data_IF_747571626707
#
_entry.id   IF_747571626707
#
_cell.length_a   1.000
_cell.length_b   1.000
_cell.length_c   1.000
_cell.angle_alpha   90.00
_cell.angle_beta   90.00
_cell.angle_gamma   90.00
#
_symmetry.space_group_name_H-M   'P 1'
#
loop_
_entity.id
_entity.type
_entity.pdbx_description
1 polymer ?
#
# COMPACT_ATOMS: atom_id res chain seq x y z
N UNK A 1 8.12 39.36 5.26
CA UNK A 1 8.93 38.05 3.90
C UNK A 1 8.78 37.36 3.43
N UNK A 2 8.53 38.15 1.64
CA UNK A 2 8.05 37.23 0.50
C UNK A 2 9.55 36.40 0.55
N UNK A 3 8.43 35.46 -0.22
CA UNK A 3 9.28 34.02 -1.17
C UNK A 3 9.12 34.76 -2.83
N UNK A 4 10.04 34.03 -3.28
CA UNK A 4 10.08 34.55 -4.81
C UNK A 4 9.68 33.25 -5.08
N UNK A 5 7.95 33.09 -5.99
CA UNK A 5 7.69 31.61 -6.09
C UNK A 5 8.51 30.75 -7.30
N UNK A 6 9.83 31.05 -7.71
CA UNK A 6 11.02 30.31 -8.61
C UNK A 6 11.55 29.27 -7.15
N UNK A 7 11.19 29.50 -5.66
CA UNK A 7 11.93 28.96 -5.08
C UNK A 7 11.38 27.48 -4.13
N UNK A 8 9.90 27.89 -4.49
CA UNK A 8 8.80 26.77 -4.31
C UNK A 8 8.43 25.86 -5.36
N UNK A 9 8.73 24.05 -5.05
CA UNK A 9 7.99 23.87 -5.66
C UNK A 9 6.79 23.41 -5.16
N UNK A 10 5.67 23.76 -6.06
CA UNK A 10 3.99 23.60 -5.68
C UNK A 10 3.31 22.06 -6.22
N UNK A 11 3.03 21.13 -5.13
CA UNK A 11 1.78 19.86 -5.37
C UNK A 11 0.77 20.47 -5.05
N UNK A 12 -0.27 20.11 -5.64
CA UNK A 12 -1.17 20.35 -5.85
C UNK A 12 -2.26 19.14 -6.05
N UNK A 13 -3.09 19.33 -4.47
CA UNK A 13 -3.76 18.16 -4.84
C UNK A 13 -5.18 18.41 -6.42
N UNK A 14 -6.30 17.70 -5.76
CA UNK A 14 -7.72 17.24 -7.11
C UNK A 14 -7.85 18.41 -7.27
N UNK A 15 -8.11 18.84 -8.25
CA UNK A 15 -8.79 20.01 -9.02
C UNK A 15 -10.34 20.01 -8.71
N UNK A 16 -10.58 21.45 -8.75
CA UNK A 16 -12.22 21.22 -8.17
C UNK A 16 -12.96 21.05 -9.29
N UNK A 17 -14.17 19.97 -9.00
CA UNK A 17 -14.94 19.76 -10.06
C UNK A 17 -15.48 21.00 -11.25
N UNK A 18 -15.48 21.04 -12.31
CA UNK A 18 -16.21 21.84 -13.53
C UNK A 18 -17.24 22.54 -12.82
N UNK A 19 -17.41 23.64 -13.23
CA UNK A 19 -18.55 24.56 -12.56
C UNK A 19 -18.39 25.02 -11.36
N UNK A 20 -17.80 24.75 -10.23
CA UNK A 20 -17.54 25.22 -8.75
C UNK A 20 -15.73 26.28 -9.19
N UNK A 21 -15.81 26.88 -10.34
CA UNK A 21 -14.35 27.62 -10.77
C UNK A 21 -14.41 29.08 -9.70
N UNK A 22 -15.37 29.44 -9.06
CA UNK A 22 -15.41 30.57 -7.71
C UNK A 22 -14.88 29.78 -6.55
N UNK A 23 -14.89 29.52 -6.67
CA UNK A 23 -13.70 28.46 -5.15
C UNK A 23 -12.49 28.49 -5.39
N UNK A 24 -11.50 28.35 -6.32
CA UNK A 24 -10.42 28.47 -7.12
C UNK A 24 -9.93 29.88 -7.00
N UNK A 25 -10.09 30.97 -6.33
CA UNK A 25 -9.66 31.52 -5.75
C UNK A 25 -8.55 31.69 -4.85
N UNK A 26 -8.33 30.69 -4.16
CA UNK A 26 -7.33 30.39 -3.38
C UNK A 26 -6.09 29.78 -3.84
N UNK A 27 -5.85 28.88 -5.14
CA UNK A 27 -4.83 28.64 -5.52
C UNK A 27 -4.72 27.01 -5.00
N UNK A 28 -5.27 26.64 -4.02
CA UNK A 28 -5.29 25.46 -3.48
C UNK A 28 -5.86 24.19 -4.29
N UNK A 29 -5.15 22.75 -4.23
CA UNK A 29 -5.89 21.79 -4.36
C UNK A 29 -6.52 21.04 -3.54
N UNK A 30 -7.63 20.27 -3.44
CA UNK A 30 -8.49 19.48 -2.83
C UNK A 30 -7.69 18.14 -2.26
N UNK A 31 -7.40 17.99 -0.66
CA UNK A 31 -6.90 16.77 -0.38
C UNK A 31 -6.87 16.01 -1.06
N UNK A 32 -6.52 14.89 -1.90
CA UNK A 32 -6.70 13.09 -2.43
C UNK A 32 -7.22 12.45 -1.48
N UNK A 33 -6.87 12.33 -0.03
CA UNK A 33 -7.79 11.62 1.05
C UNK A 33 -8.87 11.70 0.83
N UNK A 34 -9.50 13.08 0.61
CA UNK A 34 -10.76 13.50 1.03
C UNK A 34 -12.01 12.52 -0.22
N UNK A 35 -11.39 11.88 -1.16
CA UNK A 35 -12.30 10.60 -1.79
C UNK A 35 -12.48 9.47 -1.82
N UNK A 36 -11.47 9.43 -0.64
CA UNK A 36 -10.92 7.80 -0.61
C UNK A 36 -11.63 7.51 0.86
N UNK A 37 -11.19 8.51 1.85
CA UNK A 37 -11.47 8.30 3.78
C UNK A 37 -12.48 7.61 4.05
N UNK A 38 -13.98 7.78 3.31
CA UNK A 38 -15.50 7.26 3.55
C UNK A 38 -15.21 5.84 3.46
N UNK A 39 -14.37 5.25 2.25
CA UNK A 39 -14.40 4.16 1.66
C UNK A 39 -13.23 3.34 2.77
N UNK A 40 -12.42 3.60 3.42
CA UNK A 40 -11.20 3.37 4.63
C UNK A 40 -12.12 3.24 5.61
N UNK A 41 -12.56 4.27 6.03
CA UNK A 41 -13.75 4.45 7.70
C UNK A 41 -14.50 3.15 7.14
N UNK A 42 -15.24 3.06 6.09
CA UNK A 42 -16.03 1.53 6.11
C UNK A 42 -15.75 0.37 6.28
N UNK A 43 -14.37 -0.10 5.90
CA UNK A 43 -13.28 -0.93 6.49
C UNK A 43 -13.85 -1.27 7.87
N UNK A 44 -13.53 0.10 8.54
CA UNK A 44 -12.87 0.15 10.04
C UNK A 44 -14.56 0.16 11.21
N UNK A 45 -15.39 0.35 10.38
CA UNK A 45 -16.45 0.74 10.81
C UNK A 45 -17.34 -1.14 10.44
N UNK A 46 -16.83 -1.92 9.96
CA UNK A 46 -17.34 -3.31 9.61
C UNK A 46 -16.73 -4.20 10.45
N UNK A 47 -15.34 -3.64 10.76
CA UNK A 47 -13.92 -4.66 11.77
C UNK A 47 -15.03 -4.52 12.89
N UNK A 48 -15.32 -3.26 13.65
CA UNK A 48 -15.93 -2.55 14.71
C UNK A 48 -16.97 -3.35 14.71
N UNK A 49 -17.84 -3.57 14.09
CA UNK A 49 -19.22 -4.31 14.43
C UNK A 49 -19.07 -5.57 14.05
N UNK A 50 -18.01 -6.31 13.68
CA UNK A 50 -17.68 -7.72 13.59
C UNK A 50 -17.07 -7.92 15.33
N UNK A 51 -16.40 -6.94 15.62
CA UNK A 51 -15.64 -6.82 16.88
C UNK A 51 -16.86 -7.09 17.94
N UNK A 52 -17.74 -5.80 17.66
CA UNK A 52 -19.17 -6.18 18.72
C UNK A 52 -19.35 -7.40 18.59
N UNK A 53 -19.56 -7.90 17.55
CA UNK A 53 -20.26 -9.66 17.75
C UNK A 53 -20.27 -10.23 18.43
N UNK A 54 -18.30 -10.51 18.13
CA UNK A 54 -17.83 -11.25 18.89
C UNK A 54 -18.27 -11.57 20.50
N UNK A 55 -17.76 -9.68 20.95
CA UNK A 55 -18.28 -9.65 22.50
C UNK A 55 -19.87 -10.23 23.14
N UNK A 56 -20.66 -9.28 21.76
CA UNK A 56 -21.99 -10.28 22.35
C UNK A 56 -22.42 -11.89 22.58
N UNK A 57 -21.73 -12.65 21.43
CA UNK A 57 -21.96 -13.89 21.29
C UNK A 57 -21.57 -14.09 22.87
N UNK A 58 -20.60 -13.81 23.60
CA UNK A 58 -19.90 -14.14 24.97
C UNK A 58 -21.21 -13.76 25.73
N UNK A 59 -22.10 -12.94 25.72
CA UNK A 59 -22.95 -12.64 26.66
C UNK A 59 -24.25 -13.58 26.99
N UNK A 60 -24.05 -13.31 28.23
CA UNK A 60 -25.04 -14.50 29.19
C UNK A 60 -26.02 -13.85 29.73
N UNK A 61 -27.22 -14.40 29.47
CA UNK A 61 -28.15 -14.18 30.14
C UNK A 61 -29.41 -14.71 30.95
N UNK A 62 -29.28 -14.25 32.04
CA UNK A 62 -30.10 -14.77 32.96
C UNK A 62 -31.53 -14.38 33.64
N UNK A 63 -32.80 -15.74 33.22
CA UNK A 63 -33.37 -15.20 33.77
C UNK A 63 -33.72 -15.33 35.14
N UNK A 64 -34.43 -14.24 35.64
CA UNK A 64 -34.45 -15.09 37.23
C UNK A 64 -36.14 -14.39 37.41
N UNK A 65 -37.00 -15.48 37.98
CA UNK A 65 -38.29 -15.34 38.63
C UNK A 65 -38.27 -14.61 39.47
N UNK A 66 -39.41 -13.34 39.45
CA UNK A 66 -39.81 -12.79 39.75
C UNK A 66 -39.05 -11.62 40.55
N UNK A 67 -38.08 -10.97 39.73
CA UNK A 67 -37.19 -10.37 39.75
C UNK A 67 -37.81 -9.12 40.29
N UNK A 68 -38.44 -8.72 39.52
CA UNK A 68 -39.42 -7.48 39.64
C UNK A 68 -40.06 -6.77 40.75
N UNK A 69 -40.27 -7.85 41.17
CA UNK A 69 -41.52 -8.32 42.75
C UNK A 69 -40.82 -8.36 43.44
N UNK A 70 -39.22 -8.65 43.81
CA UNK A 70 -38.64 -8.91 45.20
C UNK A 70 -37.38 -7.60 44.88
N UNK A 71 -37.23 -7.11 43.92
CA UNK A 71 -36.70 -5.58 43.75
C UNK A 71 -37.24 -4.76 44.10
N UNK A 72 -38.85 -4.83 43.81
CA UNK A 72 -39.78 -3.44 44.56
C UNK A 72 -39.73 -3.84 46.15
N UNK A 73 -40.09 -5.29 46.06
CA UNK A 73 -40.37 -5.63 47.66
C UNK A 73 -39.14 -5.23 49.13
N UNK A 74 -38.18 -5.86 48.61
CA UNK A 74 -36.61 -6.25 49.26
C UNK A 74 -35.95 -4.72 49.04
N UNK A 75 -36.02 -3.97 47.93
CA UNK A 75 -35.22 -2.73 47.70
C UNK A 75 -33.92 -3.07 47.63
N UNK A 76 -33.02 -2.19 47.99
CA UNK A 76 -31.17 -2.04 47.77
C UNK A 76 -30.41 -3.40 48.40
N UNK A 77 -30.94 -4.02 49.44
CA UNK A 77 -30.42 -5.36 49.51
C UNK A 77 -30.45 -6.83 49.19
N UNK A 78 -31.51 -6.99 48.47
CA UNK A 78 -31.67 -8.27 47.33
C UNK A 78 -30.54 -7.89 46.30
N UNK A 79 -30.91 -6.75 45.81
CA UNK A 79 -29.68 -5.93 44.23
C UNK A 79 -28.39 -6.37 44.27
N UNK A 80 -27.90 -6.25 46.43
CA UNK A 80 -26.43 -6.57 46.73
C UNK A 80 -26.72 -7.97 46.36
N UNK A 81 -27.20 -9.17 47.04
CA UNK A 81 -27.06 -10.11 47.31
C UNK A 81 -27.22 -11.01 45.56
N UNK A 82 -28.09 -10.10 44.80
CA UNK A 82 -28.41 -10.90 43.25
C UNK A 82 -27.10 -10.70 42.40
N UNK A 83 -25.96 -9.46 43.04
CA UNK A 83 -24.67 -8.94 41.89
C UNK A 83 -23.72 -9.67 42.88
N UNK A 84 -24.22 -9.61 43.87
CA UNK A 84 -22.85 -11.02 44.76
C UNK A 84 -22.74 -12.74 44.12
N UNK A 85 -23.87 -12.68 43.86
CA UNK A 85 -24.45 -14.56 43.45
C UNK A 85 -23.91 -14.57 41.71
N UNK A 86 -23.89 -13.88 40.91
CA UNK A 86 -23.76 -13.62 39.91
C UNK A 86 -22.45 -13.35 39.45
N UNK A 87 -21.69 -12.42 40.37
CA UNK A 87 -20.18 -11.91 40.47
C UNK A 87 -19.63 -14.00 40.77
N UNK A 88 -19.98 -14.34 41.63
CA UNK A 88 -19.57 -15.91 42.24
C UNK A 88 -19.56 -16.60 40.95
N UNK A 89 -20.96 -17.09 40.67
CA UNK A 89 -21.32 -17.52 39.31
C UNK A 89 -20.26 -17.44 38.26
N UNK A 90 -20.38 -16.52 37.51
CA UNK A 90 -19.31 -15.84 36.76
C UNK A 90 -18.05 -16.45 36.85
N UNK A 91 -17.10 -15.93 38.20
CA UNK A 91 -15.78 -16.27 38.65
C UNK A 91 -15.96 -18.36 38.34
N UNK A 92 -17.04 -18.88 39.05
CA UNK A 92 -17.36 -19.86 38.81
C UNK A 92 -16.84 -20.68 37.50
N UNK A 93 -17.92 -20.16 36.51
CA UNK A 93 -17.45 -20.84 35.14
C UNK A 93 -16.52 -20.00 34.68
N UNK A 94 -15.39 -19.09 34.92
CA UNK A 94 -14.30 -19.02 34.44
C UNK A 94 -12.94 -19.53 34.74
N UNK A 95 -13.48 -20.30 35.70
CA UNK A 95 -12.26 -21.03 36.64
C UNK A 95 -12.49 -22.28 36.29
N UNK A 96 -13.67 -22.61 36.00
CA UNK A 96 -14.21 -24.30 36.09
C UNK A 96 -14.74 -24.91 35.28
N UNK A 97 -15.69 -23.74 34.61
CA UNK A 97 -16.05 -24.38 33.28
C UNK A 97 -17.61 -24.56 33.94
N UNK A 98 -18.24 -24.53 35.62
CA UNK A 98 -19.61 -25.11 35.14
C UNK A 98 -20.22 -24.24 36.30
N UNK A 99 -21.37 -24.06 36.12
CA UNK A 99 -22.25 -22.80 36.20
C UNK A 99 -23.35 -23.38 37.67
N UNK A 100 -23.76 -23.44 38.58
CA UNK A 100 -24.05 -23.17 39.63
C UNK A 100 -25.45 -22.53 39.55
N UNK A 101 -27.27 -22.92 39.07
CA UNK A 101 -28.35 -22.10 39.02
C UNK A 101 -29.46 -23.01 40.13
N UNK A 102 -30.34 -22.32 39.94
CA UNK A 102 -31.72 -22.81 40.62
C UNK A 102 -32.54 -23.80 39.39
N UNK A 103 -33.16 -24.39 40.05
CA UNK A 103 -34.25 -25.33 39.17
C UNK A 103 -35.03 -24.41 38.21
N UNK A 104 -35.89 -23.03 38.78
CA UNK A 104 -36.45 -22.23 38.60
C UNK A 104 -35.77 -21.27 37.57
N UNK A 105 -34.32 -20.68 37.22
CA UNK A 105 -34.02 -19.96 36.75
C UNK A 105 -33.41 -20.78 35.48
N UNK A 106 -33.66 -19.52 34.52
CA UNK A 106 -32.94 -20.11 33.01
C UNK A 106 -31.71 -19.24 32.96
N UNK A 107 -30.99 -19.53 31.73
CA UNK A 107 -29.58 -19.50 31.26
C UNK A 107 -29.30 -19.59 29.96
N UNK A 108 -29.25 -18.68 29.30
CA UNK A 108 -29.19 -18.30 27.68
C UNK A 108 -28.14 -17.73 27.57
N UNK A 109 -27.04 -18.18 26.44
CA UNK A 109 -25.92 -17.89 25.98
C UNK A 109 -26.13 -17.27 24.34
N UNK A 110 -25.84 -16.11 24.45
CA UNK A 110 -26.26 -15.87 22.97
C UNK A 110 -25.34 -16.06 22.12
N UNK A 111 -26.07 -17.05 21.05
CA UNK A 111 -24.71 -18.28 19.94
C UNK A 111 -24.93 -16.62 18.76
N UNK A 112 -24.10 -16.11 18.61
CA UNK A 112 -23.44 -15.67 16.91
C UNK A 112 -23.09 -16.66 15.78
N UNK A 113 -24.01 -16.12 14.91
CA UNK A 113 -22.89 -17.43 13.72
C UNK A 113 -21.94 -15.86 13.15
N UNK A 114 -20.77 -16.48 12.99
CA UNK A 114 -19.53 -16.11 12.69
C UNK A 114 -19.12 -16.25 11.08
N UNK A 115 -20.42 -16.91 10.15
CA UNK A 115 -20.19 -17.48 8.77
C UNK A 115 -20.36 -16.30 7.97
N UNK A 116 -19.46 -15.88 6.99
CA UNK A 116 -19.68 -15.06 6.10
C UNK A 116 -19.69 -13.76 5.98
N UNK A 117 -18.85 -13.55 7.39
CA UNK A 117 -18.00 -11.34 8.22
C UNK A 117 -17.14 -11.93 7.32
N UNK A 118 -15.99 -12.85 7.44
CA UNK A 118 -15.18 -12.71 6.50
C UNK A 118 -14.84 -12.26 5.12
N UNK A 119 -15.66 -13.08 4.55
CA UNK A 119 -16.22 -12.62 2.95
C UNK A 119 -16.63 -10.68 2.96
N UNK A 120 -17.59 -10.25 4.10
CA UNK A 120 -18.05 -9.28 3.77
C UNK A 120 -16.41 -7.89 4.08
N UNK A 121 -15.81 -8.87 5.07
CA UNK A 121 -14.79 -7.63 5.30
C UNK A 121 -13.40 -7.54 4.33
N UNK A 122 -13.31 -8.40 3.25
CA UNK A 122 -12.52 -8.87 2.06
C UNK A 122 -13.37 -8.26 1.09
N UNK A 123 -14.72 -7.92 0.85
CA UNK A 123 -15.38 -6.87 -0.07
C UNK A 123 -15.16 -5.76 0.54
N UNK A 124 -15.12 -5.18 1.83
CA UNK A 124 -14.75 -3.58 2.05
C UNK A 124 -12.99 -3.47 1.87
N UNK A 125 -12.51 -4.31 1.83
CA UNK A 125 -10.92 -3.56 1.96
C UNK A 125 -10.67 -4.02 0.13
N UNK A 126 -11.71 -4.44 -0.31
CA UNK A 126 -11.55 -4.60 -2.11
C UNK A 126 -11.88 -3.12 -2.22
N UNK A 127 -13.32 -2.61 -2.07
CA UNK A 127 -13.54 -1.10 -2.04
C UNK A 127 -12.34 -0.43 -1.41
N UNK A 128 -12.04 -0.48 -0.47
CA UNK A 128 -10.83 0.53 0.19
C UNK A 128 -9.65 0.54 -0.96
N UNK A 129 -9.45 -0.52 -1.38
CA UNK A 129 -8.07 -0.73 -2.82
C UNK A 129 -8.64 -0.06 -4.10
N UNK A 130 -9.59 -0.14 -4.06
CA UNK A 130 -10.16 0.19 -5.35
C UNK A 130 -10.59 1.78 -5.56
N UNK A 131 -11.39 2.46 -4.44
CA UNK A 131 -11.25 3.99 -3.96
C UNK A 131 -9.58 5.13 -3.77
N UNK A 132 -8.79 3.94 -3.22
CA UNK A 132 -7.10 4.41 -3.06
C UNK A 132 -6.73 4.43 -4.36
N UNK A 133 -6.47 2.77 -5.15
CA UNK A 133 -6.14 2.71 -6.36
C UNK A 133 -5.12 1.77 -6.24
N UNK A 134 -4.40 1.92 -5.11
CA UNK A 134 -3.49 0.69 -4.62
C UNK A 134 -4.16 -0.74 -4.22
N UNK A 135 -3.29 -1.96 -4.67
CA UNK A 135 -3.70 -3.27 -4.87
C UNK A 135 -3.98 -3.46 -3.50
N UNK A 136 -4.64 -4.54 -2.74
CA UNK A 136 -5.23 -4.97 -1.46
C UNK A 136 -3.62 -6.25 -1.04
N UNK A 137 -3.10 -6.27 -2.09
CA UNK A 137 -1.60 -6.75 -1.58
C UNK A 137 -0.98 -5.74 -1.02
N UNK A 138 -0.40 -4.74 -1.30
CA UNK A 138 0.14 -3.73 -0.71
C UNK A 138 -0.19 -2.81 0.04
N UNK A 139 -1.78 -2.84 -0.25
CA UNK A 139 -2.23 -1.54 1.03
C UNK A 139 -2.89 -2.40 2.16
N UNK A 140 -3.29 -3.75 2.19
CA UNK A 140 -3.51 -4.39 3.73
C UNK A 140 -2.05 -5.83 3.68
N UNK A 141 -1.05 -6.01 3.09
CA UNK A 141 -0.22 -6.59 3.48
C UNK A 141 -0.84 -8.21 3.40
N UNK A 142 -1.81 -8.26 2.44
CA UNK A 142 -2.43 -9.81 1.89
C UNK A 142 -1.39 -10.31 1.20
N UNK A 143 -1.21 -11.60 1.30
CA UNK A 143 -0.67 -13.05 0.37
C UNK A 143 -1.72 -12.41 -0.67
N UNK A 144 -0.87 -12.40 -2.28
CA UNK A 144 -1.87 -12.57 -3.09
C UNK A 144 -2.73 -14.18 -3.72
N UNK A 145 -4.08 -14.15 -3.52
CA UNK A 145 -4.79 -14.71 -3.60
C UNK A 145 -4.70 -15.96 -4.97
N UNK A 146 -4.50 -17.65 -4.35
CA UNK A 146 -4.21 -18.69 -5.54
C UNK A 146 -2.80 -18.66 -5.81
N UNK A 147 -2.90 -20.28 -5.79
CA UNK A 147 -1.50 -21.12 -5.54
C UNK A 147 -1.10 -20.35 -7.07
N UNK A 148 -0.11 -20.51 -6.52
CA UNK A 148 1.45 -19.30 -8.00
C UNK A 148 0.91 -18.18 -7.80
N UNK A 149 0.30 -17.30 -7.30
CA UNK A 149 0.56 -15.54 -7.25
C UNK A 149 1.28 -15.14 -6.89
N UNK A 150 2.67 -14.60 -7.26
CA UNK A 150 3.65 -13.47 -6.69
C UNK A 150 3.67 -12.23 -6.43
N UNK A 151 2.27 -11.76 -6.67
CA UNK A 151 2.10 -10.43 -6.62
C UNK A 151 3.00 -9.32 -7.16
N UNK A 152 3.52 -9.97 -8.66
CA UNK A 152 4.19 -9.02 -9.01
C UNK A 152 3.44 -8.47 -10.29
N UNK A 153 2.39 -8.63 -10.60
CA UNK A 153 1.30 -7.91 -11.28
C UNK A 153 0.68 -7.00 -10.69
N UNK A 154 0.40 -7.07 -9.50
CA UNK A 154 0.10 -6.14 -8.72
C UNK A 154 1.31 -4.66 -8.55
N UNK A 155 2.05 -5.31 -8.26
CA UNK A 155 3.73 -4.38 -7.97
C UNK A 155 3.87 -3.74 -9.27
N UNK A 156 3.98 -3.84 -9.85
CA UNK A 156 3.87 -3.46 -11.47
C UNK A 156 2.80 -2.72 -11.97
N UNK A 157 1.45 -2.94 -11.71
CA UNK A 157 0.45 -1.68 -12.02
C UNK A 157 0.59 -0.69 -10.81
N UNK A 158 0.92 -0.89 -9.88
CA UNK A 158 0.94 0.15 -8.90
C UNK A 158 2.15 1.29 -9.00
N UNK A 159 3.61 0.86 -9.56
CA UNK A 159 4.87 1.17 -10.22
C UNK A 159 4.44 1.98 -10.90
N UNK A 160 3.51 1.47 -12.27
CA UNK A 160 3.06 2.22 -13.45
C UNK A 160 2.26 3.57 -12.93
N UNK A 161 1.25 3.29 -12.14
CA UNK A 161 0.81 4.67 -11.36
C UNK A 161 1.26 5.69 -10.63
N UNK A 162 2.35 4.93 -10.11
CA UNK A 162 3.98 5.67 -9.46
C UNK A 162 4.76 6.76 -10.33
N UNK A 163 4.66 6.09 -11.50
CA UNK A 163 5.27 7.12 -12.78
C UNK A 163 4.98 7.74 -13.41
N UNK A 164 3.36 7.77 -13.72
CA UNK A 164 2.54 8.53 -14.02
C UNK A 164 2.78 9.25 -12.90
N UNK A 165 2.48 9.59 -12.12
CA UNK A 165 2.23 10.63 -11.00
C UNK A 165 3.65 11.12 -10.74
N UNK A 166 5.01 10.72 -11.42
CA UNK A 166 5.98 11.65 -11.30
C UNK A 166 6.18 12.24 -12.18
N UNK A 167 5.62 11.55 -13.76
CA UNK A 167 6.12 12.01 -15.07
C UNK A 167 4.54 13.43 -14.83
N UNK A 168 3.30 13.23 -14.72
CA UNK A 168 2.68 14.06 -14.88
C UNK A 168 2.29 15.35 -14.07
N UNK A 169 2.85 15.24 -12.37
CA UNK A 169 2.67 15.91 -11.54
C UNK A 169 3.40 16.22 -10.76
N UNK A 170 4.61 15.67 -10.40
CA UNK A 170 5.80 16.26 -10.05
C UNK A 170 6.66 16.54 -11.10
N UNK A 171 7.03 16.00 -11.84
CA UNK A 171 8.44 16.53 -12.76
C UNK A 171 7.66 18.36 -13.40
N UNK A 172 6.60 18.39 -13.37
CA UNK A 172 6.03 19.50 -14.20
C UNK A 172 6.23 20.34 -12.32
N UNK A 173 5.92 20.21 -11.69
CA UNK A 173 5.82 21.11 -10.11
C UNK A 173 7.22 20.98 -10.08
N UNK A 174 8.46 20.56 -10.22
CA UNK A 174 9.88 20.41 -10.11
C UNK A 174 10.52 21.23 -10.99
N UNK A 175 9.89 21.51 -12.39
CA UNK A 175 10.14 22.48 -13.57
C UNK A 175 11.32 23.67 -13.33
N UNK A 176 10.86 24.38 -12.47
CA UNK A 176 11.14 25.35 -12.15
C UNK A 176 12.31 25.55 -10.99
N UNK A 177 12.17 24.44 -10.28
CA UNK A 177 13.75 24.44 -9.10
C UNK A 177 14.83 23.74 -9.92
N UNK A 178 14.47 22.71 -10.81
CA UNK A 178 15.32 21.81 -11.90
C UNK A 178 16.05 22.82 -12.89
N UNK A 179 15.39 23.70 -12.92
CA UNK A 179 15.75 24.69 -13.95
C UNK A 179 16.79 25.94 -13.18
N UNK A 180 16.70 26.36 -12.34
CA UNK A 180 17.18 27.06 -11.21
C UNK A 180 18.23 26.49 -10.69
N UNK A 181 18.33 25.00 -10.00
CA UNK A 181 19.30 23.89 -9.84
C UNK A 181 20.36 24.06 -10.84
N UNK A 182 20.08 23.97 -12.14
CA UNK A 182 20.93 23.59 -13.77
C UNK A 182 21.62 24.44 -13.75
N UNK A 183 20.80 25.83 -13.88
CA UNK A 183 21.60 27.19 -13.84
C UNK A 183 22.88 28.34 -12.80
N UNK A 184 22.74 27.34 -11.59
CA UNK A 184 23.01 27.80 -10.62
C UNK A 184 24.67 27.10 -10.19
N UNK A 185 24.05 25.74 -11.01
CA UNK A 185 25.53 24.34 -10.82
C UNK A 185 26.51 24.40 -12.41
N UNK A 186 25.65 24.73 -13.43
CA UNK A 186 26.25 24.67 -14.44
C UNK A 186 27.04 26.20 -14.43
N UNK A 187 26.18 27.20 -14.52
CA UNK A 187 26.19 28.37 -15.17
C UNK A 187 25.50 28.97 -16.80
N UNK A 188 25.20 27.67 -16.76
CA UNK A 188 24.54 27.54 -18.15
C UNK A 188 23.28 26.38 -18.70
N UNK A 189 22.64 26.34 -19.38
CA UNK A 189 21.86 24.89 -19.99
C UNK A 189 22.33 24.08 -21.13
N UNK A 190 23.29 23.04 -20.60
CA UNK A 190 23.68 22.30 -21.86
C UNK A 190 21.98 21.68 -22.43
N UNK A 191 22.28 21.81 -23.78
CA UNK A 191 21.24 21.40 -24.84
C UNK A 191 20.84 19.38 -24.28
N UNK A 192 22.14 18.72 -24.26
CA UNK A 192 21.84 17.13 -24.30
C UNK A 192 21.88 16.84 -22.65
N UNK A 193 21.78 17.97 -21.32
CA UNK A 193 21.36 17.83 -20.15
C UNK A 193 19.80 16.81 -19.93
N UNK A 194 19.73 15.72 -19.81
CA UNK A 194 18.35 15.38 -19.18
C UNK A 194 18.07 14.23 -17.88
N UNK A 195 17.39 14.17 -17.34
CA UNK A 195 17.40 13.21 -16.56
C UNK A 195 16.17 12.57 -16.15
N UNK A 196 16.13 11.36 -15.93
CA UNK A 196 15.32 10.24 -15.88
C UNK A 196 14.67 9.81 -14.44
N UNK A 197 13.79 9.61 -13.70
CA UNK A 197 13.54 9.18 -12.54
C UNK A 197 13.95 7.30 -12.48
N UNK A 198 14.77 7.16 -11.85
CA UNK A 198 15.13 5.63 -11.24
C UNK A 198 14.20 4.75 -11.58
N UNK A 199 14.58 3.53 -11.66
CA UNK A 199 13.52 2.52 -12.45
C UNK A 199 12.71 1.84 -10.60
N UNK A 200 11.44 2.34 -10.82
CA UNK A 200 10.87 1.61 -9.29
C UNK A 200 10.81 -0.21 -9.29
N UNK A 201 10.78 -0.46 -10.54
CA UNK A 201 11.29 -2.32 -11.01
C UNK A 201 12.92 -2.60 -10.39
N UNK A 202 13.10 -3.14 -10.01
CA UNK A 202 14.69 -3.93 -9.76
C UNK A 202 14.18 -5.45 -10.27
N UNK A 203 15.18 -5.20 -11.50
CA UNK A 203 14.79 -6.69 -11.70
C UNK A 203 16.02 -7.67 -11.15
N UNK A 204 15.42 -8.82 -10.76
CA UNK A 204 16.24 -9.82 -10.26
C UNK A 204 17.44 -10.23 -11.02
N UNK A 205 18.45 -10.80 -10.68
CA UNK A 205 19.61 -11.58 -11.07
C UNK A 205 19.38 -12.10 -11.91
N UNK A 206 18.49 -13.26 -12.15
CA UNK A 206 17.59 -14.17 -13.23
C UNK A 206 17.40 -12.83 -14.55
N UNK A 207 16.44 -12.25 -14.17
CA UNK A 207 15.97 -10.99 -15.57
C UNK A 207 17.27 -10.03 -15.71
N UNK A 208 18.11 -10.42 -15.21
CA UNK A 208 19.09 -9.50 -15.48
C UNK A 208 20.14 -10.45 -16.24
N UNK A 209 20.55 -11.38 -15.80
CA UNK A 209 21.29 -12.92 -16.87
C UNK A 209 20.62 -13.00 -18.12
N UNK A 210 19.69 -12.83 -17.76
CA UNK A 210 18.25 -12.96 -19.36
C UNK A 210 18.56 -11.80 -20.39
N UNK A 211 18.44 -10.40 -19.54
CA UNK A 211 18.79 -9.11 -20.18
C UNK A 211 20.04 -9.36 -20.78
N UNK A 212 21.15 -9.58 -20.53
CA UNK A 212 22.51 -9.48 -20.45
C UNK A 212 22.59 -10.51 -21.77
N UNK A 213 21.61 -12.03 -21.92
CA UNK A 213 21.95 -12.67 -23.10
C UNK A 213 21.20 -12.39 -24.42
N UNK A 214 20.27 -11.78 -24.12
CA UNK A 214 19.51 -11.14 -24.97
C UNK A 214 20.61 -9.92 -25.80
N UNK A 215 21.24 -9.50 -24.88
CA UNK A 215 21.72 -8.25 -25.46
C UNK A 215 23.08 -8.91 -26.15
N UNK A 216 23.43 -9.99 -25.63
CA UNK A 216 25.03 -10.35 -26.53
C UNK A 216 24.23 -11.11 -27.99
N UNK A 217 23.27 -11.82 -27.52
CA UNK A 217 22.55 -12.84 -28.74
C UNK A 217 22.37 -11.56 -30.01
N UNK A 218 21.26 -10.88 -29.52
CA UNK A 218 21.36 -9.79 -30.81
C UNK A 218 22.34 -8.91 -31.42
N UNK A 219 23.49 -8.39 -30.67
CA UNK A 219 25.00 -7.93 -30.74
C UNK A 219 25.48 -9.45 -31.98
N UNK A 220 25.30 -10.57 -31.99
CA UNK A 220 25.99 -11.72 -32.95
C UNK A 220 25.31 -11.82 -33.87
N UNK A 221 23.73 -11.38 -33.80
CA UNK A 221 22.87 -11.41 -34.68
C UNK A 221 23.46 -9.94 -36.06
N UNK A 222 23.88 -8.84 -34.96
CA UNK A 222 24.41 -7.57 -35.74
C UNK A 222 25.64 -8.24 -36.45
N UNK A 223 26.50 -8.79 -35.87
CA UNK A 223 27.72 -8.95 -36.32
C UNK A 223 27.59 -10.15 -37.63
N UNK A 224 26.39 -11.19 -37.62
CA UNK A 224 26.54 -12.07 -38.61
C UNK A 224 25.86 -11.69 -39.43
N UNK A 225 25.20 -10.34 -39.62
CA UNK A 225 24.41 -9.53 -40.88
C UNK A 225 25.52 -8.74 -41.21
N UNK A 226 26.91 -8.41 -40.72
CA UNK A 226 27.51 -7.76 -41.18
C UNK A 226 27.07 -5.94 -41.40
N UNK A 227 25.92 -6.05 -40.69
CA UNK A 227 25.16 -4.39 -41.01
C UNK A 227 25.72 -3.30 -40.04
N UNK A 228 26.88 -3.35 -39.26
CA UNK A 228 27.10 -2.42 -38.66
C UNK A 228 29.15 -2.71 -38.61
N UNK A 229 29.64 -1.93 -38.08
CA UNK A 229 31.45 -2.48 -37.55
C UNK A 229 31.84 -2.98 -36.67
N UNK A 230 32.81 -3.81 -36.32
CA UNK A 230 32.94 -4.37 -35.03
C UNK A 230 33.37 -3.85 -34.11
N UNK A 231 33.88 -2.35 -34.05
CA UNK A 231 34.04 -1.54 -33.11
C UNK A 231 32.73 -1.11 -32.47
N UNK A 232 32.18 -0.45 -33.61
CA UNK A 232 30.28 0.21 -33.23
C UNK A 232 29.99 -1.11 -32.11
N UNK A 233 30.03 -2.35 -32.56
CA UNK A 233 29.43 -2.92 -31.76
C UNK A 233 30.01 -4.10 -30.70
N UNK A 234 31.43 -3.70 -30.62
CA UNK A 234 32.13 -3.89 -29.53
C UNK A 234 31.81 -2.80 -28.04
N UNK A 235 31.60 -1.58 -28.18
CA UNK A 235 31.29 -0.26 -27.79
C UNK A 235 30.14 -0.54 -26.92
N UNK A 236 28.82 -0.75 -28.08
CA UNK A 236 27.76 -1.01 -27.59
C UNK A 236 27.68 -2.30 -27.02
N UNK A 237 27.98 -2.98 -27.18
CA UNK A 237 27.93 -4.39 -26.20
C UNK A 237 28.10 -4.16 -25.24
N UNK A 238 29.58 -3.89 -24.72
CA UNK A 238 30.22 -3.48 -23.16
C UNK A 238 29.46 -2.28 -22.74
N UNK A 239 28.90 -1.16 -23.23
CA UNK A 239 28.10 -0.69 -22.63
C UNK A 239 26.55 -1.15 -22.29
N UNK A 240 25.87 -1.88 -23.23
CA UNK A 240 25.08 -2.49 -22.84
C UNK A 240 24.65 -3.29 -22.02
N UNK A 241 26.11 -4.49 -21.54
CA UNK A 241 25.86 -5.41 -20.37
C UNK A 241 25.95 -4.53 -18.91
N UNK A 242 26.74 -3.64 -19.13
CA UNK A 242 27.15 -2.48 -17.69
C UNK A 242 25.79 -2.21 -17.46
N UNK A 243 25.05 -1.31 -18.47
CA UNK A 243 23.85 -0.86 -18.12
C UNK A 243 22.59 -1.40 -17.64
N UNK A 244 22.68 -3.14 -18.27
CA UNK A 244 21.58 -3.99 -17.65
C UNK A 244 22.31 -4.61 -16.38
N UNK A 245 23.15 -4.55 -16.11
CA UNK A 245 23.87 -4.61 -14.81
C UNK A 245 24.46 -6.51 -15.23
N UNK A 246 24.55 -6.70 -16.30
CA UNK A 246 24.82 -7.99 -16.44
C UNK A 246 26.04 -8.75 -16.38
N UNK A 247 26.84 -7.38 -16.63
CA UNK A 247 28.76 -7.68 -16.50
C UNK A 247 29.40 -6.06 -15.74
N UNK A 248 28.72 -5.69 -14.65
CA UNK A 248 29.25 -4.52 -14.07
C UNK A 248 30.86 -4.35 -14.20
N UNK A 249 31.61 -3.79 -14.10
CA UNK A 249 32.80 -3.33 -14.59
C UNK A 249 33.54 -3.94 -15.91
N UNK A 250 32.61 -4.52 -16.53
CA UNK A 250 33.29 -4.88 -17.82
C UNK A 250 34.04 -3.59 -18.59
N UNK A 251 33.40 -2.32 -18.63
CA UNK A 251 33.48 -1.29 -19.26
C UNK A 251 35.11 -0.97 -18.63
N UNK A 252 35.95 -1.11 -17.56
CA UNK A 252 36.61 -0.77 -17.01
C UNK A 252 38.22 -1.71 -17.45
N UNK A 253 37.60 -2.68 -17.57
CA UNK A 253 38.48 -3.98 -18.21
C UNK A 253 39.09 -3.90 -19.40
N UNK A 254 37.83 -3.63 -20.13
CA UNK A 254 38.23 -3.35 -21.78
C UNK A 254 38.67 -2.20 -21.72
N UNK A 255 38.77 -1.04 -21.05
CA UNK A 255 39.55 0.12 -21.23
C UNK A 255 41.11 -0.33 -20.76
N UNK A 256 41.10 -0.97 -19.92
CA UNK A 256 42.58 -1.25 -19.25
C UNK A 256 43.41 -2.10 -20.55
N UNK A 257 42.51 -3.08 -21.42
CA UNK A 257 43.18 -3.71 -22.31
C UNK A 257 43.79 -2.77 -23.38
N UNK A 258 42.66 -2.17 -23.78
CA UNK A 258 43.29 -1.47 -24.83
C UNK A 258 43.77 0.06 -24.76
N UNK A 259 44.23 0.18 -23.53
CA UNK A 259 45.44 1.33 -22.87
C UNK A 259 46.89 0.16 -22.75
N UNK A 260 46.53 -1.37 -22.50
CA UNK A 260 47.74 -1.89 -22.52
C UNK A 260 48.61 -2.62 -23.93
N UNK A 261 47.70 -2.50 -24.75
CA UNK A 261 47.70 -3.22 -26.10
C UNK A 261 48.34 -1.67 -27.34
N UNK A 262 48.34 -0.82 -26.92
CA UNK A 262 48.49 0.53 -27.49
C UNK A 262 49.76 1.11 -27.15
N UNK A 263 51.07 0.28 -26.59
CA UNK A 263 52.71 0.49 -27.12
C UNK A 263 52.90 -0.88 -28.04
#
# INVERSE_FOLDING_TARGET
MAIHPSRLAIFRGIAPRAGLQNYSADHRGRSVLSGMVDDVKRVDEVAGNILSLVYEAKVDVFGIPDLMTNMSTRGEQWTAEVLRRLNLAATGKGLSGSLVMDANETYEQKTASFGGLHEILDRMMQLASAASGIPMTLLFGMSPGGLNASGDADTRGYYDRVKVQQTLYMQPAMSVLDECLIWSALGSRPDDLHYTWAPLWQPTAKEQAETGKIIADTHKIARDMDVLPPEVLGRSLVNGLTEAGAAPGLEGYVADYFESEGE
#
